data_IF_678262798175
#
_entry.id   IF_678262798175
#
_cell.length_a   1.000
_cell.length_b   1.000
_cell.length_c   1.000
_cell.angle_alpha   90.00
_cell.angle_beta   90.00
_cell.angle_gamma   90.00
#
_symmetry.space_group_name_H-M   'P 1'
#
loop_
_entity.id
_entity.type
_entity.pdbx_description
1 polymer ?
#
# COMPACT_ATOMS: atom_id res chain seq x y z
N UNK A 1 -29.62 62.31 39.52
CA UNK A 1 -28.36 61.23 40.16
C UNK A 1 -28.62 59.90 39.06
N UNK A 2 -29.72 59.46 38.60
CA UNK A 2 -29.63 58.25 37.75
C UNK A 2 -28.57 58.09 36.32
N UNK A 3 -27.71 59.27 36.08
CA UNK A 3 -27.16 59.49 34.50
C UNK A 3 -26.03 58.46 34.55
N UNK A 4 -25.64 58.67 35.94
CA UNK A 4 -23.61 58.43 36.53
C UNK A 4 -23.95 56.87 36.12
N UNK A 5 -24.84 56.35 36.56
CA UNK A 5 -24.72 54.88 36.95
C UNK A 5 -24.91 54.26 35.98
N UNK A 6 -25.71 54.47 34.86
CA UNK A 6 -26.01 53.88 33.89
C UNK A 6 -24.61 54.07 32.74
N UNK A 7 -23.56 54.69 32.66
CA UNK A 7 -22.25 55.31 32.19
C UNK A 7 -21.37 54.35 32.88
N UNK A 8 -21.19 53.75 33.97
CA UNK A 8 -20.35 52.88 34.81
C UNK A 8 -20.73 51.77 34.20
N UNK A 9 -22.33 51.39 34.41
CA UNK A 9 -22.36 49.79 33.76
C UNK A 9 -22.06 49.54 32.42
N UNK A 10 -22.28 50.69 31.34
CA UNK A 10 -21.96 50.08 29.63
C UNK A 10 -20.30 50.38 29.56
N UNK A 11 -19.51 51.29 30.73
CA UNK A 11 -17.96 50.74 30.63
C UNK A 11 -17.46 49.25 30.84
N UNK A 12 -18.20 49.05 31.99
CA UNK A 12 -17.90 47.99 32.83
C UNK A 12 -18.03 46.60 31.69
N UNK A 13 -19.39 46.82 31.18
CA UNK A 13 -19.62 45.48 30.11
C UNK A 13 -18.90 45.73 28.78
N UNK A 14 -18.49 46.21 28.53
CA UNK A 14 -17.94 46.23 26.97
C UNK A 14 -16.17 46.19 27.69
N UNK A 15 -15.47 46.16 28.72
CA UNK A 15 -14.57 45.46 28.94
C UNK A 15 -14.29 44.16 29.22
N UNK A 16 -15.67 43.68 29.60
CA UNK A 16 -15.56 42.77 30.15
C UNK A 16 -16.17 41.44 28.48
N UNK A 17 -16.29 42.08 27.62
CA UNK A 17 -16.97 41.96 26.01
C UNK A 17 -15.65 41.70 25.20
N UNK A 18 -14.76 42.57 25.78
CA UNK A 18 -13.16 41.96 24.94
C UNK A 18 -12.36 41.24 25.27
N UNK A 19 -12.47 40.48 26.93
CA UNK A 19 -11.51 39.93 27.56
C UNK A 19 -12.52 38.60 26.86
N UNK A 20 -13.82 38.56 26.79
CA UNK A 20 -14.46 36.94 26.06
C UNK A 20 -13.52 36.90 24.47
N UNK A 21 -13.53 37.75 24.02
CA UNK A 21 -13.50 38.05 22.59
C UNK A 21 -11.34 37.59 22.31
N UNK A 22 -11.01 37.91 22.92
CA UNK A 22 -9.05 37.62 23.02
C UNK A 22 -8.78 36.46 23.75
N UNK A 23 -10.01 35.51 24.35
CA UNK A 23 -9.50 34.35 24.41
C UNK A 23 -9.86 33.15 23.47
N UNK A 24 -10.31 33.05 22.15
CA UNK A 24 -10.58 32.53 21.21
C UNK A 24 -9.51 31.69 20.28
N UNK A 25 -8.73 32.56 19.88
CA UNK A 25 -7.47 32.88 18.86
C UNK A 25 -6.19 32.17 19.31
N UNK A 26 -6.10 31.05 20.41
CA UNK A 26 -5.38 29.83 20.47
C UNK A 26 -5.75 29.01 19.83
N UNK A 27 -5.62 28.90 18.56
CA UNK A 27 -5.54 27.65 17.20
C UNK A 27 -3.57 27.50 17.82
N UNK A 28 -4.05 26.24 18.32
CA UNK A 28 -2.73 25.79 18.45
C UNK A 28 -1.92 26.06 17.32
N UNK A 29 -1.05 25.69 16.83
CA UNK A 29 -0.55 25.75 15.80
C UNK A 29 -0.02 24.62 15.56
N UNK A 30 -0.71 23.30 14.46
CA UNK A 30 -0.97 22.17 14.25
C UNK A 30 -0.31 22.30 13.45
N UNK A 31 1.07 22.28 13.07
CA UNK A 31 2.00 21.99 12.87
C UNK A 31 2.35 20.76 12.75
N UNK A 32 1.29 19.68 12.85
CA UNK A 32 1.72 18.29 12.63
C UNK A 32 2.65 18.37 11.53
N UNK A 33 3.86 18.04 12.02
CA UNK A 33 4.84 17.63 11.31
C UNK A 33 3.96 16.19 11.00
N UNK A 34 3.75 16.08 9.94
CA UNK A 34 3.87 15.15 9.28
C UNK A 34 4.58 14.01 9.33
N UNK A 35 4.56 12.98 10.55
CA UNK A 35 5.66 12.52 10.51
C UNK A 35 6.11 11.19 9.63
N UNK A 36 7.00 11.52 8.41
CA UNK A 36 7.03 11.21 7.10
C UNK A 36 7.69 9.53 7.49
N UNK A 37 6.56 8.44 7.86
CA UNK A 37 7.21 7.11 7.77
C UNK A 37 7.48 6.93 6.88
N UNK A 38 8.60 6.18 7.05
CA UNK A 38 9.34 5.67 5.55
C UNK A 38 8.83 3.89 5.62
N UNK A 39 8.28 3.95 4.89
CA UNK A 39 8.10 2.36 4.62
C UNK A 39 8.76 1.73 3.47
N UNK A 40 9.52 0.65 3.58
CA UNK A 40 10.30 -0.37 3.44
C UNK A 40 9.80 -1.81 2.85
N UNK A 41 10.47 -2.19 1.68
CA UNK A 41 10.39 -3.71 1.04
C UNK A 41 10.83 -4.34 0.84
N UNK A 42 10.52 -5.52 0.39
CA UNK A 42 11.42 -6.31 -0.53
C UNK A 42 10.94 -7.32 -1.45
N UNK A 43 11.91 -7.16 -2.72
CA UNK A 43 11.19 -7.80 -3.65
C UNK A 43 12.40 -8.88 -4.27
N UNK A 44 11.78 -9.99 -4.09
CA UNK A 44 12.58 -11.18 -5.05
C UNK A 44 11.79 -12.01 -5.85
N UNK A 45 12.36 -12.06 -6.97
CA UNK A 45 12.47 -13.38 -8.11
C UNK A 45 12.72 -14.56 -7.90
N UNK A 46 12.48 -15.86 -8.54
CA UNK A 46 12.92 -17.05 -8.97
C UNK A 46 14.07 -17.13 -9.52
N UNK A 47 15.00 -17.16 -10.04
CA UNK A 47 15.73 -17.39 -11.28
C UNK A 47 16.59 -18.81 -11.51
N UNK A 48 16.04 -19.38 -10.30
CA UNK A 48 16.86 -21.11 -10.85
C UNK A 48 16.24 -22.07 -10.26
N UNK A 49 16.64 -23.59 -10.41
CA UNK A 49 16.34 -24.60 -9.16
C UNK A 49 17.70 -25.60 -8.39
N UNK A 50 18.37 -25.32 -7.34
CA UNK A 50 18.81 -26.25 -6.48
C UNK A 50 18.71 -27.53 -7.07
N UNK A 51 19.72 -28.46 -6.45
CA UNK A 51 19.57 -30.10 -6.56
C UNK A 51 18.87 -30.88 -6.30
N UNK A 52 18.05 -30.14 -5.51
CA UNK A 52 16.52 -30.11 -4.54
C UNK A 52 15.27 -30.56 -5.42
N UNK A 53 15.26 -29.48 -6.34
CA UNK A 53 14.47 -28.94 -7.28
C UNK A 53 13.68 -27.71 -6.67
N UNK A 54 14.25 -27.22 -5.37
CA UNK A 54 13.58 -26.01 -4.92
C UNK A 54 14.02 -24.81 -5.72
N UNK A 55 13.15 -23.60 -5.56
CA UNK A 55 13.74 -22.32 -6.34
C UNK A 55 14.27 -21.88 -5.53
N UNK A 56 15.51 -21.17 -6.33
CA UNK A 56 16.37 -20.04 -5.68
C UNK A 56 15.57 -18.91 -5.95
N UNK A 57 16.02 -17.71 -5.14
CA UNK A 57 15.75 -16.47 -5.31
C UNK A 57 16.41 -15.43 -5.24
N UNK A 58 16.48 -14.93 -5.99
CA UNK A 58 17.43 -13.76 -5.82
C UNK A 58 16.46 -11.91 -6.15
N UNK A 59 17.64 -10.94 -5.78
CA UNK A 59 16.75 -9.99 -5.55
C UNK A 59 15.95 -9.35 -6.88
N UNK A 60 14.98 -8.95 -6.77
CA UNK A 60 14.16 -8.03 -8.18
C UNK A 60 14.98 -6.69 -8.06
N UNK A 61 16.28 -6.48 -8.37
CA UNK A 61 17.12 -5.21 -8.18
C UNK A 61 17.18 -4.47 -8.96
N UNK A 62 17.00 -2.82 -9.25
CA UNK A 62 16.59 -1.96 -10.22
C UNK A 62 15.22 -1.92 -10.62
N UNK A 63 14.47 -2.45 -10.15
CA UNK A 63 13.10 -2.47 -10.93
C UNK A 63 12.67 -0.76 -10.26
N UNK A 64 11.27 -0.37 -11.20
CA UNK A 64 10.37 0.39 -11.39
C UNK A 64 9.02 0.32 -9.87
N UNK A 65 8.78 1.01 -9.13
CA UNK A 65 7.91 0.43 -8.17
C UNK A 65 6.67 1.59 -8.19
N UNK A 66 5.66 0.63 -8.12
CA UNK A 66 4.35 1.90 -8.33
C UNK A 66 3.79 1.48 -7.45
N UNK A 67 3.38 2.38 -6.04
CA UNK A 67 2.25 2.06 -5.60
C UNK A 67 1.56 2.68 -5.37
N UNK A 68 0.03 1.92 -5.69
CA UNK A 68 -1.12 2.74 -5.72
C UNK A 68 -2.52 1.99 -4.30
N UNK A 69 -2.51 3.63 -4.02
CA UNK A 69 -3.17 3.15 -2.73
C UNK A 69 -4.79 3.18 -2.85
N UNK A 70 -5.61 2.33 -2.00
CA UNK A 70 -6.78 2.24 -2.35
C UNK A 70 -7.71 3.77 -2.41
N UNK A 71 -7.31 4.51 -1.67
CA UNK A 71 -7.57 6.25 -1.51
C UNK A 71 -7.31 6.93 -3.11
N UNK A 72 -6.70 6.12 -4.00
CA UNK A 72 -6.27 6.98 -5.13
C UNK A 72 -4.94 7.44 -4.83
N UNK A 73 -4.42 7.52 -4.23
CA UNK A 73 -2.95 8.29 -3.95
C UNK A 73 -1.81 7.13 -4.53
N UNK A 74 -0.86 7.86 -5.35
CA UNK A 74 0.38 7.01 -6.23
C UNK A 74 1.72 7.33 -5.99
N UNK A 75 2.43 6.01 -5.28
CA UNK A 75 3.76 6.70 -5.30
C UNK A 75 4.62 5.89 -5.75
N UNK A 76 5.58 6.64 -5.85
CA UNK A 76 6.88 6.38 -7.09
C UNK A 76 8.01 5.86 -6.35
N UNK A 77 8.81 4.57 -6.68
CA UNK A 77 10.27 4.34 -5.90
C UNK A 77 10.87 3.56 -6.98
N UNK A 78 12.09 3.11 -6.65
CA UNK A 78 12.48 2.19 -7.20
C UNK A 78 13.52 1.11 -6.26
N UNK A 79 13.97 -0.24 -6.79
CA UNK A 79 14.72 -1.31 -5.92
C UNK A 79 15.93 -0.67 -5.96
N UNK A 80 16.96 -1.13 -5.00
CA UNK A 80 18.15 -1.19 -5.49
C UNK A 80 18.72 -2.38 -5.57
N UNK A 81 20.02 -2.63 -5.21
CA UNK A 81 21.15 -3.88 -5.94
C UNK A 81 20.50 -4.82 -5.14
N UNK A 82 19.75 -4.79 -3.73
CA UNK A 82 19.57 -5.89 -2.80
C UNK A 82 17.69 -6.39 -2.84
N UNK A 83 17.38 -5.55 -4.18
CA UNK A 83 15.77 -5.67 -4.18
C UNK A 83 15.03 -4.81 -3.69
N UNK A 84 15.49 -4.33 -2.21
CA UNK A 84 15.04 -3.34 -1.37
C UNK A 84 14.40 -2.10 -1.86
N UNK A 85 13.07 -1.31 -1.76
CA UNK A 85 12.89 -0.37 -2.15
C UNK A 85 12.19 0.77 -0.56
N UNK A 86 11.96 2.37 -0.58
CA UNK A 86 11.78 2.57 0.47
C UNK A 86 10.88 4.26 -0.28
N UNK A 87 9.99 3.75 0.05
CA UNK A 87 9.04 4.91 0.12
C UNK A 87 8.55 5.99 1.11
N UNK A 88 7.57 6.97 1.24
CA UNK A 88 7.47 7.86 1.85
C UNK A 88 5.85 8.83 1.65
N UNK A 89 5.16 9.26 2.54
CA UNK A 89 4.03 9.91 2.27
C UNK A 89 2.73 8.91 1.87
N UNK A 90 2.80 8.02 2.80
CA UNK A 90 1.79 6.38 2.87
C UNK A 90 0.27 7.79 3.24
N UNK A 91 -0.88 7.61 2.68
CA UNK A 91 -2.17 8.58 2.61
C UNK A 91 -3.15 7.28 2.85
N UNK A 92 -2.98 6.11 2.32
CA UNK A 92 -4.07 5.07 1.96
C UNK A 92 -3.83 3.88 2.86
N UNK A 93 -4.80 2.92 3.71
CA UNK A 93 -4.58 1.85 4.73
C UNK A 93 -4.39 0.93 4.16
N UNK A 94 -4.65 0.81 2.37
CA UNK A 94 -3.50 -0.83 2.01
C UNK A 94 -3.49 -0.26 0.28
N UNK A 95 -2.36 -0.60 0.01
CA UNK A 95 -1.67 -0.45 -0.93
C UNK A 95 -0.89 -1.40 -2.44
N UNK A 96 -1.72 -1.71 -3.47
CA UNK A 96 -1.16 -2.40 -4.26
C UNK A 96 0.03 -2.02 -4.88
N UNK A 97 1.33 -2.94 -4.79
CA UNK A 97 2.79 -2.63 -5.32
C UNK A 97 2.86 -3.27 -6.27
N UNK A 98 3.13 -2.64 -7.36
CA UNK A 98 3.76 -3.09 -9.21
C UNK A 98 4.88 -3.27 -9.30
N UNK A 99 5.86 -3.48 -9.02
CA UNK A 99 7.26 -3.98 -9.50
C UNK A 99 7.39 -4.28 -11.24
N UNK A 100 8.38 -3.70 -11.59
CA UNK A 100 8.33 -3.65 -13.20
C UNK A 100 10.05 -3.60 -13.44
N UNK A 101 10.30 -4.68 -14.17
CA UNK A 101 11.99 -4.73 -15.19
C UNK A 101 11.55 -5.47 -16.30
N UNK A 102 12.09 -4.95 -17.53
CA UNK A 102 12.62 -5.72 -18.41
C UNK A 102 11.35 -6.68 -18.79
N UNK A 103 10.15 -5.85 -18.86
CA UNK A 103 8.69 -6.50 -18.85
C UNK A 103 8.25 -7.75 -18.27
N UNK A 104 9.11 -7.96 -17.19
CA UNK A 104 8.51 -8.70 -15.88
C UNK A 104 7.83 -7.89 -14.62
N UNK A 105 6.81 -8.56 -14.02
CA UNK A 105 6.28 -7.65 -13.27
C UNK A 105 5.78 -8.26 -11.73
N UNK A 106 6.11 -7.89 -11.02
CA UNK A 106 5.77 -8.73 -9.81
C UNK A 106 4.94 -7.76 -8.93
N UNK A 107 3.74 -8.39 -8.20
CA UNK A 107 2.87 -7.55 -7.81
C UNK A 107 2.59 -8.02 -6.12
N UNK A 108 1.94 -7.26 -5.56
CA UNK A 108 1.67 -7.03 -4.09
C UNK A 108 1.05 -6.53 -3.22
N UNK A 109 0.26 -7.07 -2.29
CA UNK A 109 -0.80 -5.64 -1.86
C UNK A 109 -0.11 -6.20 -0.37
N UNK A 110 -0.48 -4.82 0.44
CA UNK A 110 -0.02 -5.02 1.81
C UNK A 110 -0.87 -3.55 2.20
N UNK A 111 -1.26 -4.01 3.76
CA UNK A 111 -1.59 -3.16 4.53
C UNK A 111 -0.40 -1.82 5.34
N UNK A 112 -0.71 -0.52 4.95
CA UNK A 112 -0.25 -0.15 5.74
C UNK A 112 -0.82 1.11 7.21
N UNK A 113 -0.52 0.93 8.34
CA UNK A 113 -0.72 1.22 9.55
C UNK A 113 0.32 2.11 10.26
N UNK A 114 0.13 3.46 10.07
CA UNK A 114 0.93 4.20 11.05
C UNK A 114 0.62 4.20 12.42
N UNK A 115 1.50 3.16 12.85
CA UNK A 115 1.52 3.12 14.45
C UNK A 115 2.24 3.53 15.01
N UNK A 116 3.16 4.94 14.71
CA UNK A 116 3.98 5.78 15.59
C UNK A 116 5.57 5.37 15.03
N UNK A 117 5.70 4.09 14.69
CA UNK A 117 6.68 3.31 14.38
C UNK A 117 7.74 4.35 13.44
N UNK A 118 9.24 4.19 13.51
CA UNK A 118 9.98 5.28 12.55
C UNK A 118 10.52 4.91 10.92
N UNK A 119 10.04 3.25 11.34
CA UNK A 119 9.91 2.87 9.71
C UNK A 119 9.02 1.26 9.34
N UNK A 120 8.45 1.25 8.68
CA UNK A 120 7.29 -0.11 8.72
C UNK A 120 8.26 -0.81 7.41
N UNK A 121 7.90 -2.18 8.35
CA UNK A 121 8.43 -3.49 7.15
C UNK A 121 7.81 -4.09 6.76
N UNK A 122 7.16 -3.82 5.29
CA UNK A 122 5.59 -4.46 4.51
C UNK A 122 6.35 -5.48 4.26
N UNK A 123 7.47 -6.73 4.59
CA UNK A 123 8.08 -7.83 3.78
C UNK A 123 8.01 -7.78 2.32
N UNK A 124 8.08 -9.08 2.20
CA UNK A 124 8.49 -9.82 0.45
C UNK A 124 7.40 -9.35 -0.66
N UNK A 125 7.72 -8.85 -1.42
CA UNK A 125 7.05 -8.96 -2.91
C UNK A 125 7.32 -10.25 -3.77
N UNK A 126 6.85 -11.17 -4.18
CA UNK A 126 7.15 -12.62 -4.83
C UNK A 126 6.37 -13.08 -5.66
N UNK A 127 6.31 -14.49 -5.63
CA UNK A 127 5.80 -15.37 -6.78
C UNK A 127 4.27 -15.38 -5.74
N UNK A 128 4.57 -15.88 -4.49
CA UNK A 128 3.40 -16.36 -4.02
C UNK A 128 2.08 -14.43 -3.98
N UNK A 129 2.43 -13.69 -4.06
CA UNK A 129 2.14 -12.18 -3.85
C UNK A 129 1.38 -11.75 -4.76
N UNK A 130 2.10 -12.53 -5.87
CA UNK A 130 2.06 -12.18 -7.43
C UNK A 130 1.16 -13.10 -7.28
N UNK A 131 0.46 -14.11 -7.56
CA UNK A 131 -0.86 -14.77 -7.56
C UNK A 131 -2.06 -14.30 -6.62
N UNK A 132 -1.46 -13.78 -5.38
CA UNK A 132 -2.85 -13.57 -4.91
C UNK A 132 -3.57 -12.39 -5.51
N UNK A 133 -2.48 -11.36 -6.23
CA UNK A 133 -3.20 -10.27 -6.83
C UNK A 133 -3.45 -10.60 -8.32
N UNK A 134 -3.43 -11.60 -8.78
CA UNK A 134 -3.72 -12.27 -10.24
C UNK A 134 -5.21 -13.02 -9.76
N UNK A 135 -5.51 -13.39 -8.62
CA UNK A 135 -6.96 -13.94 -8.45
C UNK A 135 -7.65 -12.54 -7.99
N UNK A 136 -7.23 -11.62 -6.91
CA UNK A 136 -7.94 -10.21 -7.01
C UNK A 136 -8.43 -9.77 -8.31
N UNK A 137 -7.49 -9.25 -9.11
CA UNK A 137 -7.70 -8.99 -10.74
C UNK A 137 -8.65 -9.84 -11.81
N UNK A 138 -8.57 -10.92 -11.77
CA UNK A 138 -9.50 -11.61 -12.35
C UNK A 138 -10.80 -11.97 -12.07
N UNK A 139 -10.79 -11.99 -10.19
CA UNK A 139 -12.08 -11.93 -10.18
C UNK A 139 -12.58 -11.30 -9.95
N UNK A 140 -12.24 -9.88 -10.01
CA UNK A 140 -13.00 -8.22 -10.02
C UNK A 140 -13.58 -8.18 -11.63
N UNK A 141 -12.95 -8.80 -12.97
CA UNK A 141 -12.96 -8.78 -14.02
C UNK A 141 -14.25 -9.35 -14.27
N UNK A 142 -14.48 -11.06 -13.22
CA UNK A 142 -15.42 -11.37 -14.03
C UNK A 142 -16.75 -10.61 -13.34
N UNK A 143 -16.61 -10.62 -12.09
CA UNK A 143 -17.53 -10.34 -10.50
C UNK A 143 -17.55 -8.99 -10.32
N UNK A 144 -18.27 -7.74 -10.27
CA UNK A 144 -18.00 -6.86 -9.61
C UNK A 144 -18.23 -6.95 -8.54
N UNK A 145 -17.04 -6.40 -7.77
CA UNK A 145 -16.55 -5.95 -6.42
C UNK A 145 -16.25 -7.35 -5.58
N UNK A 146 -16.01 -8.54 -6.01
CA UNK A 146 -15.23 -9.52 -6.00
C UNK A 146 -15.13 -9.64 -4.71
N UNK A 147 -13.78 -9.05 -4.61
CA UNK A 147 -12.85 -8.78 -4.11
C UNK A 147 -12.35 -7.37 -3.31
N UNK A 148 -12.00 -6.87 -2.24
CA UNK A 148 -11.49 -5.74 -1.59
C UNK A 148 -10.00 -5.81 -1.81
N UNK A 149 -8.84 -4.75 -1.38
CA UNK A 149 -7.84 -4.83 -1.62
C UNK A 149 -7.42 -5.74 0.14
N UNK A 150 -8.01 -5.40 1.05
CA UNK A 150 -7.80 -5.39 2.28
C UNK A 150 -7.64 -7.18 2.34
N UNK A 151 -8.55 -7.90 1.72
CA UNK A 151 -8.90 -9.18 1.39
C UNK A 151 -7.73 -9.81 0.69
N UNK A 152 -7.02 -9.41 0.04
CA UNK A 152 -5.56 -9.79 -1.04
C UNK A 152 -4.58 -10.46 -0.02
N UNK A 153 -3.99 -10.06 1.13
CA UNK A 153 -3.36 -10.72 1.49
C UNK A 153 -3.69 -12.15 2.26
N UNK A 154 -4.85 -12.26 2.21
CA UNK A 154 -5.37 -13.65 3.82
C UNK A 154 -5.46 -14.60 2.61
N UNK A 155 -5.44 -14.15 0.55
CA UNK A 155 -5.86 -15.10 -0.06
C UNK A 155 -4.78 -16.40 0.11
N UNK A 156 -5.19 -17.68 0.26
CA UNK A 156 -4.35 -18.84 0.33
C UNK A 156 -4.59 -19.13 -0.98
N UNK A 157 -3.13 -19.61 -1.72
CA UNK A 157 -3.01 -19.58 -2.54
C UNK A 157 -2.17 -21.16 -3.38
N UNK A 158 -3.19 -22.04 -4.36
CA UNK A 158 -2.94 -23.52 -4.00
C UNK A 158 -1.09 -23.31 -4.83
N UNK A 159 -0.85 -23.99 -4.06
CA UNK A 159 0.58 -24.98 -4.99
C UNK A 159 1.39 -25.02 -5.90
N UNK A 160 0.28 -25.62 -6.65
CA UNK A 160 0.39 -25.95 -8.35
C UNK A 160 0.32 -24.11 -8.90
N UNK A 161 -0.34 -23.64 -8.66
CA UNK A 161 -0.14 -22.31 -9.00
C UNK A 161 0.74 -21.54 -8.82
N UNK A 162 0.87 -21.34 -7.17
CA UNK A 162 2.60 -20.69 -7.39
C UNK A 162 3.57 -21.28 -7.83
N UNK A 163 3.93 -22.63 -8.10
CA UNK A 163 5.05 -23.11 -9.05
C UNK A 163 4.81 -23.00 -9.94
N UNK A 164 3.51 -22.75 -10.91
CA UNK A 164 3.53 -22.22 -11.85
C UNK A 164 4.38 -21.37 -12.60
N UNK A 165 3.73 -20.03 -11.66
CA UNK A 165 4.11 -18.32 -11.53
C UNK A 165 5.46 -18.70 -11.94
N UNK A 166 5.85 -19.52 -10.79
CA UNK A 166 7.65 -19.44 -10.28
C UNK A 166 8.48 -19.97 -11.54
N UNK A 167 7.91 -21.08 -12.16
CA UNK A 167 8.66 -21.08 -13.73
C UNK A 167 8.69 -20.78 -14.52
N UNK A 168 7.26 -19.74 -14.96
CA UNK A 168 7.54 -18.45 -16.02
C UNK A 168 8.20 -17.66 -15.52
N UNK A 169 8.59 -16.96 -14.28
CA UNK A 169 9.44 -15.96 -13.88
C UNK A 169 11.12 -16.51 -14.07
N UNK A 170 11.04 -17.94 -13.87
CA UNK A 170 12.10 -18.19 -14.48
C UNK A 170 12.80 -18.24 -15.82
N UNK A 171 12.19 -17.58 -16.47
CA UNK A 171 11.66 -17.89 -18.24
C UNK A 171 12.28 -16.28 -18.38
N UNK A 172 12.30 -15.93 -17.07
CA UNK A 172 12.06 -14.26 -17.35
C UNK A 172 10.56 -14.07 -18.45
N UNK A 173 9.83 -14.29 -17.85
CA UNK A 173 8.25 -14.11 -18.75
C UNK A 173 7.52 -13.12 -17.49
N UNK A 174 6.57 -12.68 -17.98
CA UNK A 174 5.20 -11.81 -17.40
C UNK A 174 4.12 -12.87 -17.21
N UNK A 175 4.14 -13.63 -16.45
CA UNK A 175 3.05 -14.26 -15.43
C UNK A 175 1.83 -13.90 -15.76
N UNK A 176 1.58 -12.61 -15.42
CA UNK A 176 0.61 -11.73 -15.62
C UNK A 176 -0.30 -11.65 -17.37
N UNK A 177 1.05 -11.98 -17.87
CA UNK A 177 0.30 -11.98 -20.16
C UNK A 177 0.77 -13.67 -20.18
N UNK A 178 0.50 -14.90 -19.13
CA UNK A 178 0.72 -15.85 -19.90
C UNK A 178 -0.49 -16.40 -19.87
N UNK A 179 -1.02 -17.13 -20.87
CA UNK A 179 -2.34 -17.93 -21.06
C UNK A 179 -2.49 -19.05 -20.18
N UNK A 180 -1.64 -19.76 -20.02
CA UNK A 180 -1.99 -21.02 -18.84
C UNK A 180 -1.75 -20.37 -17.23
N UNK A 181 -1.21 -19.48 -16.95
CA UNK A 181 -1.29 -18.75 -15.89
C UNK A 181 -3.26 -18.22 -15.76
N UNK A 182 -3.22 -17.37 -16.26
CA UNK A 182 -4.14 -16.47 -16.67
C UNK A 182 -5.79 -17.93 -16.48
N UNK A 183 -5.55 -18.93 -17.26
CA UNK A 183 -6.67 -19.64 -17.54
C UNK A 183 -6.88 -20.25 -16.09
N UNK A 184 -5.51 -20.98 -15.03
CA UNK A 184 -5.48 -21.84 -13.94
C UNK A 184 -6.36 -20.58 -12.87
N UNK A 185 -5.91 -19.48 -12.82
CA UNK A 185 -6.40 -18.56 -12.25
C UNK A 185 -8.09 -18.75 -12.29
N UNK A 186 -8.47 -17.99 -13.50
CA UNK A 186 -10.04 -18.01 -14.15
C UNK A 186 -10.47 -19.40 -13.30
N UNK A 187 -9.76 -20.47 -13.63
CA UNK A 187 -10.61 -21.71 -13.32
C UNK A 187 -10.69 -21.91 -11.47
N UNK A 188 -9.63 -21.24 -10.94
CA UNK A 188 -9.84 -21.34 -9.76
C UNK A 188 -11.06 -20.09 -8.84
N UNK A 189 -10.99 -19.25 -9.97
CA UNK A 189 -12.34 -18.31 -9.65
C UNK A 189 -13.34 -18.51 -9.70
N UNK A 190 -13.63 -19.48 -10.43
CA UNK A 190 -15.02 -19.88 -11.43
C UNK A 190 -15.39 -20.91 -9.92
N UNK A 191 -14.90 -21.38 -9.19
CA UNK A 191 -14.88 -22.81 -8.45
C UNK A 191 -15.71 -22.40 -6.98
N UNK A 192 -14.57 -20.98 -6.94
CA UNK A 192 -15.01 -19.89 -5.91
C UNK A 192 -15.43 -19.07 -5.18
N UNK A 193 -16.30 -18.30 -6.45
CA UNK A 193 -17.22 -17.47 -6.23
C UNK A 193 -18.18 -17.33 -7.45
#
# INVERSE_FOLDING_TARGET
MFKKLFFLLLKGTILLMILLLSGCCMFPDQNKLEKNISCIGLIMIPSSLNNNGDSIVEPFATAKVVLFGSEGDVILTETNQEGKWIAQNFKSPYYLLEAVKDGVIIKKVFPFQSLGENNINVGEANAYTSCQVMIYEIANQYYENALYLREVPDLVIPENLVKSVEKVYRENRNPFNDPFIIRMVEDLVLHQF
#
